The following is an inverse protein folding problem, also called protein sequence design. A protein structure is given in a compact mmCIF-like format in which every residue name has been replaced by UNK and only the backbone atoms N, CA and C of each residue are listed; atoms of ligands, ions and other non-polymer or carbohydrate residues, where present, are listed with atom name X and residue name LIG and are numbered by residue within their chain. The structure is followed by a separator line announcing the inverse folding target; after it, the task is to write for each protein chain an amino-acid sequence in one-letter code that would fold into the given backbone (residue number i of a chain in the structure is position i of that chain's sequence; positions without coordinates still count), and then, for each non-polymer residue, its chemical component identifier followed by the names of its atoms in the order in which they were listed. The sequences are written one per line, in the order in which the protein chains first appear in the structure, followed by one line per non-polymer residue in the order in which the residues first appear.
data_IF_731981007603
#
_entry.id   IF_731981007603
#
_cell.length_a   1.000
_cell.length_b   1.000
_cell.length_c   1.000
_cell.angle_alpha   90.00
_cell.angle_beta   90.00
_cell.angle_gamma   90.00
#
_symmetry.space_group_name_H-M   'P 1'
#
loop_
_entity.id
_entity.type
_entity.pdbx_description
1 polymer ?
#
# COMPACT_ATOMS: atom_id res chain seq x y z
N UNK A 1 -3.90 12.17 -28.77
CA UNK A 1 -2.55 11.59 -28.41
C UNK A 1 -3.27 10.65 -27.07
N UNK A 2 -2.87 9.36 -27.54
CA UNK A 2 -3.55 8.15 -26.67
C UNK A 2 -3.22 8.34 -25.29
N UNK A 3 -3.51 8.56 -24.34
CA UNK A 3 -3.01 8.88 -22.96
C UNK A 3 -1.69 7.26 -22.81
N UNK A 4 -0.69 7.03 -22.28
CA UNK A 4 -0.20 6.37 -21.94
C UNK A 4 -0.51 5.33 -21.18
N UNK A 5 -0.33 3.95 -21.51
CA UNK A 5 -1.07 2.58 -21.83
C UNK A 5 -0.73 2.78 -19.98
N UNK A 6 -0.15 2.83 -18.99
CA UNK A 6 -0.08 2.83 -17.75
C UNK A 6 -0.91 4.34 -17.08
N UNK A 7 -1.58 5.26 -17.52
CA UNK A 7 -2.38 5.90 -17.07
C UNK A 7 -3.72 5.77 -17.25
N UNK A 8 -3.57 5.16 -18.53
CA UNK A 8 -5.42 4.26 -18.46
C UNK A 8 -5.78 2.99 -17.65
N UNK A 9 -4.50 2.01 -17.42
CA UNK A 9 -3.99 1.16 -16.76
C UNK A 9 -4.95 1.96 -15.18
N UNK A 10 -3.91 2.85 -14.37
CA UNK A 10 -3.60 3.39 -13.16
C UNK A 10 -5.52 3.71 -13.09
N UNK A 11 -5.96 4.49 -14.23
CA UNK A 11 -7.71 4.91 -14.01
C UNK A 11 -8.31 3.72 -13.94
N UNK A 12 -8.85 2.83 -14.20
CA UNK A 12 -9.33 1.57 -14.32
C UNK A 12 -8.92 1.22 -13.26
N UNK A 13 -8.05 1.09 -12.16
CA UNK A 13 -7.73 -0.01 -11.10
C UNK A 13 -8.13 0.55 -9.90
N UNK A 14 -8.74 2.26 -10.05
CA UNK A 14 -8.79 2.83 -9.33
C UNK A 14 -9.76 2.70 -7.99
N UNK A 15 -10.45 2.71 -7.50
CA UNK A 15 -11.49 1.57 -6.01
C UNK A 15 -12.85 2.46 -6.49
N UNK A 16 -13.87 1.92 -6.45
CA UNK A 16 -15.43 2.56 -6.76
C UNK A 16 -15.50 4.05 -6.12
N UNK A 17 -14.55 3.98 -4.91
CA UNK A 17 -15.35 5.30 -3.70
C UNK A 17 -13.95 5.26 -2.92
N UNK A 18 -12.41 5.61 -3.85
CA UNK A 18 -11.46 6.18 -3.11
C UNK A 18 -11.60 7.03 -1.82
N UNK A 19 -10.72 7.44 -0.93
CA UNK A 19 -10.03 8.57 -0.42
C UNK A 19 -9.64 9.85 -1.82
N UNK A 20 -9.60 10.52 -1.49
CA UNK A 20 -8.98 11.74 -2.16
C UNK A 20 -9.03 13.48 -1.38
N UNK A 21 -8.11 14.21 -2.10
CA UNK A 21 -7.92 15.10 -1.58
C UNK A 21 -7.35 15.84 -2.14
N UNK A 22 -7.51 17.68 -2.38
CA UNK A 22 -6.60 18.71 -2.80
C UNK A 22 -5.14 19.13 -1.83
N UNK A 23 -5.80 18.78 -0.65
CA UNK A 23 -5.00 19.43 0.61
C UNK A 23 -5.01 18.37 1.43
N UNK A 24 -3.83 17.95 1.92
CA UNK A 24 -3.14 17.10 2.80
C UNK A 24 -3.92 17.48 4.09
N UNK A 25 -3.95 18.72 4.67
CA UNK A 25 -4.02 19.66 5.73
C UNK A 25 -5.50 19.63 6.10
N UNK A 26 -6.41 19.38 4.46
CA UNK A 26 -7.89 19.18 4.81
C UNK A 26 -8.44 18.25 5.66
N UNK A 27 -7.48 16.94 5.80
CA UNK A 27 -7.83 16.01 5.51
C UNK A 27 -8.65 15.17 4.41
N UNK A 28 -9.06 13.85 4.31
CA UNK A 28 -9.16 13.11 3.37
C UNK A 28 -11.24 12.75 3.48
N UNK A 29 -11.57 13.01 2.24
CA UNK A 29 -12.80 12.25 1.91
C UNK A 29 -12.99 11.48 0.69
N UNK A 30 -14.07 10.90 0.65
CA UNK A 30 -14.53 10.07 -0.15
C UNK A 30 -15.80 10.11 -0.96
N UNK A 31 -15.80 10.02 -2.13
CA UNK A 31 -16.44 10.60 -3.32
C UNK A 31 -16.61 9.05 -4.35
N UNK A 32 -17.36 8.74 -5.35
CA UNK A 32 -17.23 8.23 -6.49
C UNK A 32 -16.04 8.10 -7.25
N UNK A 33 -15.37 7.44 -8.27
CA UNK A 33 -14.30 7.79 -8.46
C UNK A 33 -14.10 9.00 -9.40
N UNK A 34 -14.96 9.12 -10.58
CA UNK A 34 -15.06 10.36 -11.70
C UNK A 34 -15.10 11.39 -10.96
N UNK A 35 -15.73 11.73 -9.57
CA UNK A 35 -15.75 12.52 -9.09
C UNK A 35 -13.73 13.22 -8.44
N UNK A 36 -13.34 12.04 -7.69
CA UNK A 36 -12.04 11.83 -6.77
C UNK A 36 -11.09 12.00 -7.48
N UNK A 37 -11.22 11.62 -9.28
CA UNK A 37 -9.65 11.37 -10.15
C UNK A 37 -9.76 12.58 -10.80
N UNK A 38 -10.87 14.18 -10.06
CA UNK A 38 -10.01 15.43 -10.38
C UNK A 38 -9.38 15.84 -9.53
N UNK A 39 -8.94 15.51 -8.37
CA UNK A 39 -8.60 15.87 -7.33
C UNK A 39 -7.12 15.65 -7.67
N UNK A 40 -5.89 16.32 -6.59
CA UNK A 40 -4.86 16.52 -6.54
C UNK A 40 -4.07 14.54 -5.99
N UNK A 41 -4.75 14.31 -4.91
CA UNK A 41 -4.43 13.13 -4.42
C UNK A 41 -5.45 12.11 -4.36
N UNK A 42 -5.23 10.47 -4.47
CA UNK A 42 -6.08 10.06 -4.58
C UNK A 42 -5.46 8.38 -3.67
N UNK A 43 -6.54 7.89 -3.31
CA UNK A 43 -6.58 6.24 -3.04
C UNK A 43 -6.31 5.69 -4.90
N UNK A 44 -4.88 5.06 -4.56
CA UNK A 44 -4.63 4.07 -5.65
C UNK A 44 -4.79 2.39 -5.64
N UNK A 45 -4.96 1.89 -4.44
CA UNK A 45 -5.24 0.56 -4.23
C UNK A 45 -6.65 0.44 -3.14
N UNK A 46 -7.53 -0.77 -3.83
CA UNK A 46 -8.67 -1.19 -3.08
C UNK A 46 -8.64 -1.62 -1.76
N UNK A 47 -9.23 -1.86 -0.85
CA UNK A 47 -9.39 -2.40 0.39
C UNK A 47 -8.86 -4.00 0.19
N UNK A 48 -8.92 -4.56 -0.91
CA UNK A 48 -8.69 -6.02 -0.52
C UNK A 48 -7.79 -6.70 -1.76
N UNK A 49 -7.06 -5.24 -2.98
CA UNK A 49 -6.08 -5.16 -3.81
C UNK A 49 -4.73 -4.42 -3.89
N UNK A 50 -4.11 -4.72 -3.70
CA UNK A 50 -2.59 -3.95 -3.82
C UNK A 50 -2.38 -4.06 -5.89
N UNK A 51 -2.99 -3.40 -6.24
CA UNK A 51 -1.93 -3.32 -8.19
C UNK A 51 -1.12 -2.19 -8.32
N UNK A 52 -0.53 -1.24 -7.23
CA UNK A 52 0.36 -0.51 -7.48
C UNK A 52 1.04 -0.32 -5.59
N UNK A 53 2.00 -0.68 -5.99
CA UNK A 53 3.34 -0.19 -4.98
C UNK A 53 3.70 1.28 -5.01
N UNK A 54 3.71 1.99 -3.97
CA UNK A 54 3.74 3.42 -4.11
C UNK A 54 4.89 3.81 -3.05
N UNK A 55 5.66 4.19 -3.98
CA UNK A 55 7.05 5.01 -2.95
C UNK A 55 6.89 6.40 -2.86
N UNK A 56 6.99 7.01 -2.00
CA UNK A 56 7.27 8.63 -1.32
C UNK A 56 8.50 8.88 -1.33
N UNK A 57 9.15 9.75 -2.54
CA UNK A 57 10.37 10.41 -2.83
C UNK A 57 10.59 11.51 -2.44
N UNK A 58 10.94 11.85 -1.15
CA UNK A 58 11.08 13.72 -0.19
C UNK A 58 12.41 13.85 -0.50
N UNK A 59 12.59 14.13 -2.02
CA UNK A 59 13.93 15.07 -1.80
C UNK A 59 13.66 15.54 -3.58
N UNK A 60 14.59 17.29 -3.78
CA UNK A 60 14.57 17.39 -4.87
C UNK A 60 15.28 16.19 -5.87
N UNK A 61 14.77 16.58 -7.46
CA UNK A 61 15.18 15.34 -8.04
C UNK A 61 14.59 14.15 -8.46
N UNK A 62 13.73 13.88 -8.01
CA UNK A 62 13.04 12.50 -7.28
C UNK A 62 12.66 12.09 -9.03
N UNK A 63 12.15 12.56 -9.63
CA UNK A 63 11.71 12.20 -11.28
C UNK A 63 12.90 10.95 -11.50
N UNK A 64 14.10 10.79 -11.59
CA UNK A 64 15.16 10.43 -12.06
C UNK A 64 15.46 9.49 -10.97
N UNK A 65 15.60 9.60 -9.77
CA UNK A 65 15.94 9.24 -8.47
C UNK A 65 16.54 7.55 -8.44
N UNK A 66 15.51 6.99 -8.86
CA UNK A 66 15.32 5.65 -9.59
C UNK A 66 16.60 5.03 -9.85
N UNK A 67 16.80 5.73 -10.87
CA UNK A 67 18.14 5.49 -12.15
C UNK A 67 19.08 5.50 -11.41
N UNK A 68 19.37 6.21 -10.65
CA UNK A 68 20.97 6.67 -10.13
C UNK A 68 20.95 5.75 -8.85
N UNK A 69 20.20 5.08 -7.86
CA UNK A 69 20.18 4.14 -7.43
C UNK A 69 20.08 2.65 -8.10
N UNK A 70 19.76 2.53 -9.64
CA UNK A 70 19.59 1.13 -10.42
C UNK A 70 18.93 0.20 -9.29
N UNK A 71 17.32 1.31 -9.23
CA UNK A 71 16.13 0.36 -9.55
C UNK A 71 15.69 0.05 -10.40
N UNK A 72 14.26 -0.45 -10.53
CA UNK A 72 13.39 -0.72 -11.50
C UNK A 72 12.83 0.40 -11.69
N UNK A 73 12.90 0.44 -13.26
CA UNK A 73 12.10 1.62 -13.80
C UNK A 73 10.64 1.93 -13.27
N UNK A 74 9.94 3.10 -12.86
CA UNK A 74 8.70 2.87 -12.54
C UNK A 74 7.82 3.14 -13.45
N UNK A 75 6.29 2.60 -13.32
CA UNK A 75 5.63 2.58 -14.26
C UNK A 75 5.38 4.07 -14.52
N UNK A 76 4.78 4.53 -13.43
CA UNK A 76 4.63 6.16 -13.60
C UNK A 76 5.04 6.81 -12.58
N UNK A 77 5.91 7.93 -12.89
CA UNK A 77 6.33 8.97 -11.69
C UNK A 77 5.55 10.05 -11.62
N UNK A 78 4.86 10.18 -10.25
CA UNK A 78 4.06 12.01 -10.08
C UNK A 78 5.00 12.75 -9.29
N UNK A 79 5.40 14.09 -9.90
CA UNK A 79 6.40 14.86 -9.49
C UNK A 79 5.89 15.92 -8.86
N UNK A 80 6.18 17.02 -8.08
CA UNK A 80 5.25 17.95 -7.67
C UNK A 80 6.55 19.08 -8.07
N UNK A 81 5.99 19.99 -8.57
CA UNK A 81 6.83 20.73 -9.77
C UNK A 81 7.39 21.64 -9.03
N UNK A 82 6.87 21.73 -7.94
CA UNK A 82 7.28 23.10 -6.50
C UNK A 82 8.43 22.80 -6.05
N UNK A 83 8.20 21.44 -5.40
CA UNK A 83 9.36 20.72 -4.97
C UNK A 83 10.42 19.68 -5.13
N UNK A 84 10.30 19.31 -6.49
CA UNK A 84 10.84 18.18 -7.18
C UNK A 84 10.20 16.82 -5.93
N UNK A 85 9.66 16.95 -5.53
CA UNK A 85 9.23 15.26 -4.65
C UNK A 85 8.35 14.69 -5.68
N UNK A 86 8.44 13.50 -5.31
CA UNK A 86 7.28 12.80 -6.73
C UNK A 86 7.33 11.11 -5.47
N UNK A 87 5.91 10.62 -6.82
CA UNK A 87 5.61 9.40 -6.43
C UNK A 87 6.00 8.46 -7.05
N UNK A 88 6.83 7.34 -6.76
CA UNK A 88 7.13 6.20 -8.06
C UNK A 88 6.20 4.88 -7.82
N UNK A 89 5.58 4.89 -8.84
CA UNK A 89 3.77 3.95 -8.84
C UNK A 89 4.39 2.74 -9.75
N UNK A 90 4.87 1.62 -8.82
CA UNK A 90 4.68 0.23 -9.70
C UNK A 90 3.99 -0.36 -9.54
N UNK A 91 3.55 -0.86 -10.87
CA UNK A 91 2.53 -1.98 -11.50
C UNK A 91 2.64 -3.15 -11.07
N UNK A 92 1.93 -4.25 -10.66
CA UNK A 92 1.70 -5.39 -10.61
C UNK A 92 1.08 -6.54 -11.41
N UNK A 93 1.71 -7.17 -11.86
CA UNK A 93 1.15 -8.14 -13.13
C UNK A 93 -0.16 -8.64 -12.46
N UNK A 94 0.09 -9.24 -11.31
CA UNK A 94 -0.81 -10.24 -10.34
C UNK A 94 -1.15 -9.30 -9.34
N UNK A 95 -1.79 -8.70 -8.16
CA UNK A 95 -2.04 -7.80 -7.42
C UNK A 95 -2.31 -9.00 -6.33
N UNK A 96 -1.80 -8.24 -5.33
CA UNK A 96 -1.65 -8.86 -4.00
C UNK A 96 -3.26 -8.64 -3.12
N UNK A 97 -3.59 -9.59 -2.92
CA UNK A 97 -4.79 -9.96 -2.26
C UNK A 97 -4.73 -9.56 -1.09
N UNK A 98 -5.28 -8.80 0.09
CA UNK A 98 -5.28 -8.17 1.28
C UNK A 98 -6.30 -8.62 1.79
N UNK A 99 -7.46 -9.36 1.68
CA UNK A 99 -8.51 -9.52 1.79
C UNK A 99 -8.20 -11.38 2.59
N UNK A 100 -9.38 -11.33 3.75
CA UNK A 100 -9.05 -12.61 4.22
C UNK A 100 -8.70 -13.93 3.68
N UNK A 101 -9.27 -13.76 2.58
CA UNK A 101 -9.17 -15.17 1.34
C UNK A 101 -7.69 -15.40 0.82
N UNK A 102 -7.09 -14.14 1.24
CA UNK A 102 -5.61 -13.97 0.69
C UNK A 102 -4.58 -15.01 1.07
N UNK A 103 -3.52 -16.02 0.19
CA UNK A 103 -2.37 -16.32 0.42
C UNK A 103 -1.36 -15.53 1.31
N UNK A 104 -1.21 -15.98 2.82
CA UNK A 104 -0.46 -15.16 3.62
C UNK A 104 1.21 -15.16 3.60
N UNK A 105 1.31 -16.35 2.65
CA UNK A 105 3.06 -16.65 1.75
C UNK A 105 3.23 -15.55 0.74
N UNK A 106 2.13 -15.49 0.19
CA UNK A 106 1.77 -14.56 -1.24
C UNK A 106 2.18 -12.26 -0.40
N UNK A 107 1.65 -12.49 0.37
CA UNK A 107 1.46 -11.32 1.31
C UNK A 107 2.75 -10.96 1.92
N UNK A 108 3.38 -12.13 2.39
CA UNK A 108 4.94 -12.10 3.08
C UNK A 108 5.85 -11.55 2.40
N UNK A 109 5.61 -12.20 1.35
CA UNK A 109 6.89 -12.23 0.33
C UNK A 109 6.67 -10.93 -0.55
N UNK A 110 5.32 -10.43 -0.59
CA UNK A 110 5.22 -8.81 -1.42
C UNK A 110 5.19 -7.62 -0.43
N UNK A 111 5.38 -7.74 1.12
CA UNK A 111 6.02 -7.38 2.19
C UNK A 111 7.18 -7.10 1.96
N UNK A 112 7.93 -8.19 1.69
CA UNK A 112 9.42 -8.25 2.20
C UNK A 112 9.81 -7.53 0.95
N UNK A 113 9.23 -7.70 -0.49
CA UNK A 113 9.70 -7.23 -1.60
C UNK A 113 9.68 -5.76 -2.10
N UNK A 114 8.18 -4.96 -1.24
CA UNK A 114 7.89 -3.64 -0.70
C UNK A 114 8.70 -2.81 -0.13
N UNK A 115 9.27 -3.86 0.96
CA UNK A 115 9.89 -3.04 2.09
C UNK A 115 11.51 -3.15 1.54
N UNK A 116 12.01 -4.01 1.12
CA UNK A 116 13.72 -4.02 -0.11
C UNK A 116 13.39 -3.14 -0.68
N UNK A 117 12.56 -2.89 -1.75
CA UNK A 117 12.55 -1.61 -2.20
C UNK A 117 12.22 0.18 -1.92
N UNK A 118 11.53 -0.14 -0.75
CA UNK A 118 11.90 0.73 -0.33
C UNK A 118 12.71 1.34 0.38
N UNK A 119 13.91 0.37 0.69
CA UNK A 119 15.24 0.80 1.69
C UNK A 119 15.92 1.06 0.42
N UNK A 120 16.06 0.35 -0.72
CA UNK A 120 16.72 0.49 -1.94
C UNK A 120 16.28 1.82 -2.24
N UNK A 121 15.21 2.44 -2.82
CA UNK A 121 14.84 3.67 -2.83
C UNK A 121 15.04 5.14 -2.04
N UNK A 122 15.39 4.22 -0.74
CA UNK A 122 15.73 5.40 0.15
C UNK A 122 13.91 6.65 0.15
N UNK A 123 12.97 5.24 -0.05
CA UNK A 123 11.84 5.98 0.10
C UNK A 123 11.32 6.50 1.26
N UNK A 124 10.50 7.26 1.96
CA UNK A 124 9.90 7.88 3.02
C UNK A 124 9.36 6.26 3.88
N UNK A 125 9.89 6.21 5.33
CA UNK A 125 9.58 4.95 5.45
C UNK A 125 8.26 5.69 6.52
N UNK A 126 8.03 6.33 6.75
CA UNK A 126 6.84 7.30 7.76
C UNK A 126 5.51 7.10 6.23
N UNK A 127 5.37 7.03 5.18
CA UNK A 127 4.62 7.32 3.58
C UNK A 127 3.59 5.70 4.21
N UNK A 128 2.27 5.67 4.55
CA UNK A 128 1.14 5.14 4.84
C UNK A 128 0.76 4.13 3.62
N UNK A 129 1.21 4.77 2.72
CA UNK A 129 0.75 3.85 1.50
C UNK A 129 -0.97 4.05 1.25
N UNK A 130 -1.73 4.91 1.91
CA UNK A 130 -3.03 5.21 1.36
C UNK A 130 -3.53 6.04 0.24
N UNK A 131 -3.14 7.11 0.47
CA UNK A 131 -3.23 7.93 -0.81
C UNK A 131 -1.86 8.44 -1.83
N UNK A 132 -1.88 8.34 -2.86
CA UNK A 132 -0.83 9.10 -3.84
C UNK A 132 -1.11 10.55 -4.47
N UNK A 133 0.28 11.00 -4.99
CA UNK A 133 -0.21 11.89 -6.32
C UNK A 133 -0.72 11.54 -7.36
N UNK A 134 -1.81 11.98 -7.60
CA UNK A 134 -2.54 11.29 -8.34
C UNK A 134 -2.26 11.65 -10.32
N UNK A 135 -1.48 10.57 -10.83
CA UNK A 135 -1.16 11.00 -11.99
C UNK A 135 -2.06 11.25 -12.87
N UNK A 136 -3.30 11.73 -12.81
CA UNK A 136 -4.06 11.53 -13.77
C UNK A 136 -4.53 13.52 -13.32
N UNK A 137 -3.92 13.79 -12.37
CA UNK A 137 -4.27 15.23 -12.39
C UNK A 137 -2.91 16.00 -12.91
N UNK A 138 -3.64 17.21 -13.92
CA UNK A 138 -2.53 17.99 -14.19
C UNK A 138 -1.69 19.14 -13.24
N UNK A 139 -1.93 19.08 -12.03
CA UNK A 139 -0.97 19.59 -11.36
C UNK A 139 0.61 18.63 -11.28
N UNK A 140 0.65 17.71 -11.21
CA UNK A 140 1.95 17.21 -11.38
C UNK A 140 2.35 17.16 -12.62
N UNK A 141 3.69 17.28 -12.45
CA UNK A 141 4.44 16.87 -13.55
C UNK A 141 4.30 15.18 -13.95
N UNK A 142 3.96 14.68 -14.72
CA UNK A 142 4.08 12.99 -14.56
C UNK A 142 4.95 12.48 -15.91
N UNK A 143 5.32 11.15 -15.90
CA UNK A 143 6.43 10.61 -17.01
C UNK A 143 5.91 9.16 -16.76
N UNK A 144 5.95 8.81 -17.70
CA UNK A 144 5.89 6.93 -17.84
C UNK A 144 6.89 6.17 -18.40
N UNK A 145 7.53 5.40 -17.96
CA UNK A 145 9.08 4.66 -18.08
C UNK A 145 8.85 3.67 -18.20
N UNK A 146 8.47 2.04 -17.65
CA UNK A 146 8.10 1.11 -17.37
C UNK A 146 6.51 0.81 -18.34
N UNK A 147 6.66 0.28 -19.40
CA UNK A 147 5.23 -0.23 -19.73
C UNK A 147 4.64 -1.54 -19.47
N UNK A 148 5.38 -2.28 -19.03
CA UNK A 148 5.09 -3.99 -18.42
C UNK A 148 4.61 -3.64 -17.05
N UNK A 149 3.61 -4.13 -16.60
CA UNK A 149 3.63 -4.83 -15.17
C UNK A 149 4.53 -5.72 -14.96
N UNK A 150 4.81 -5.63 -13.66
CA UNK A 150 5.79 -6.46 -12.90
C UNK A 150 5.11 -7.89 -12.35
N UNK A 151 5.98 -8.75 -12.18
CA UNK A 151 6.16 -9.59 -11.24
C UNK A 151 6.61 -9.29 -10.03
N UNK A 152 6.50 -9.81 -8.49
CA UNK A 152 7.14 -9.94 -7.50
C UNK A 152 8.38 -10.47 -7.66
N UNK A 153 8.24 -11.22 -8.43
CA UNK A 153 9.73 -12.11 -8.44
C UNK A 153 10.78 -11.79 -9.26
N UNK A 154 10.17 -10.75 -10.54
CA UNK A 154 11.44 -9.55 -11.37
C UNK A 154 11.78 -8.65 -10.64
N UNK A 155 10.74 -7.77 -9.60
CA UNK A 155 11.39 -6.65 -8.61
C UNK A 155 12.05 -7.11 -7.56
N UNK A 156 12.36 -8.52 -7.28
CA UNK A 156 12.81 -9.57 -5.87
C UNK A 156 14.11 -9.17 -6.74
N UNK A 157 14.86 -9.20 -7.98
CA UNK A 157 15.65 -9.54 -8.39
C UNK A 157 16.82 -8.08 -8.37
N UNK A 158 16.28 -7.35 -7.97
CA UNK A 158 16.72 -5.79 -8.07
C UNK A 158 17.12 -5.47 -6.06
N UNK A 159 16.77 -6.17 -5.31
CA UNK A 159 16.96 -6.17 -3.69
C UNK A 159 16.97 -7.47 -2.80
N UNK A 160 17.89 -7.52 -2.10
CA UNK A 160 18.20 -8.83 -1.29
C UNK A 160 17.36 -8.68 -0.23
N UNK A 161 16.50 -10.26 -0.19
CA UNK A 161 15.45 -10.69 0.83
C UNK A 161 16.16 -11.56 1.81
N UNK A 162 17.36 -11.84 2.07
CA UNK A 162 18.50 -12.41 3.00
C UNK A 162 17.55 -12.35 4.19
N UNK A 163 17.82 -10.80 4.44
CA UNK A 163 16.97 -10.13 5.76
C UNK A 163 15.69 -10.56 6.26
N UNK A 164 14.27 -10.85 5.44
CA UNK A 164 13.26 -11.47 5.73
C UNK A 164 13.12 -13.32 5.88
N UNK A 165 13.93 -13.83 5.01
CA UNK A 165 14.44 -15.13 5.78
C UNK A 165 13.94 -15.82 6.46
N UNK A 166 12.81 -16.80 6.99
CA UNK A 166 12.60 -17.28 8.48
C UNK A 166 12.32 -15.99 9.73
N UNK A 167 11.92 -14.87 9.77
CA UNK A 167 11.40 -13.87 10.31
C UNK A 167 10.01 -14.21 10.17
N UNK A 168 9.79 -14.22 11.52
CA UNK A 168 8.41 -14.08 12.00
C UNK A 168 7.64 -12.86 12.12
N UNK A 169 8.18 -11.73 12.41
CA UNK A 169 7.74 -10.33 12.09
C UNK A 169 8.26 -9.69 11.29
N UNK A 170 7.42 -8.66 10.50
CA UNK A 170 8.39 -7.93 9.26
C UNK A 170 8.16 -6.50 9.75
N UNK A 171 8.70 -5.68 8.93
CA UNK A 171 9.10 -4.53 9.38
C UNK A 171 7.81 -4.02 9.24
N UNK A 172 7.31 -3.02 10.07
CA UNK A 172 5.82 -2.26 10.35
C UNK A 172 6.05 -1.09 9.09
N UNK A 173 6.15 -1.54 7.70
CA UNK A 173 5.85 -1.02 6.65
C UNK A 173 4.99 -1.38 5.51
N UNK A 174 4.43 -0.60 4.85
CA UNK A 174 3.69 -1.12 3.48
C UNK A 174 2.41 -2.42 4.52
N UNK A 175 2.73 -3.28 3.65
CA UNK A 175 2.16 -4.82 3.85
C UNK A 175 2.93 -5.47 5.00
N UNK A 176 3.77 -4.83 5.58
CA UNK A 176 4.22 -5.75 6.73
C UNK A 176 3.39 -5.46 7.82
N UNK A 177 3.09 -4.40 7.82
CA UNK A 177 1.78 -3.96 9.13
C UNK A 177 0.75 -4.90 9.05
N UNK A 178 0.16 -4.92 7.93
CA UNK A 178 -0.98 -5.78 7.59
C UNK A 178 -0.55 -7.42 8.38
N UNK A 179 0.16 -7.78 7.85
CA UNK A 179 0.73 -9.06 8.08
C UNK A 179 0.98 -9.34 9.84
N UNK A 180 1.91 -8.33 10.35
CA UNK A 180 2.22 -8.25 11.85
C UNK A 180 1.11 -7.75 12.58
N UNK A 181 0.08 -7.23 12.05
CA UNK A 181 -1.27 -6.93 12.62
C UNK A 181 -2.25 -8.19 12.51
N UNK A 182 -2.28 -9.09 11.60
CA UNK A 182 -3.14 -10.13 11.36
C UNK A 182 -2.12 -11.45 12.80
N UNK A 183 -0.77 -11.38 12.23
CA UNK A 183 0.27 -12.91 13.54
C UNK A 183 -0.28 -11.98 15.14
N UNK A 184 -0.16 -11.15 15.26
CA UNK A 184 -0.50 -10.57 16.39
C UNK A 184 -1.32 -10.78 17.19
N UNK A 185 -2.77 -10.54 16.32
CA UNK A 185 -4.06 -10.28 16.74
C UNK A 185 -4.66 -12.19 16.77
N UNK A 186 -4.54 -12.85 15.95
CA UNK A 186 -4.50 -14.60 15.90
C UNK A 186 -3.80 -15.33 17.09
N UNK A 187 -2.81 -15.01 17.18
CA UNK A 187 -2.16 -15.39 18.73
C UNK A 187 -2.72 -15.05 19.97
N UNK A 188 -3.45 -13.91 19.83
CA UNK A 188 -3.85 -13.60 20.99
C UNK A 188 -5.29 -14.16 21.27
N UNK A 189 -6.27 -14.16 20.00
CA UNK A 189 -7.53 -15.07 19.34
C UNK A 189 -7.52 -16.09 19.84
N UNK A 190 -6.54 -17.55 19.48
CA UNK A 190 -6.56 -18.60 19.64
C UNK A 190 -6.75 -18.84 21.17
N UNK A 191 -6.43 -18.01 22.08
CA UNK A 191 -6.42 -17.93 23.90
C UNK A 191 -8.12 -17.53 24.19
N UNK A 192 -8.15 -16.00 23.74
CA UNK A 192 -9.09 -15.67 24.35
C UNK A 192 -10.22 -15.92 24.12
N UNK A 193 -10.60 -16.87 22.55
CA UNK A 193 -12.12 -17.71 22.60
C UNK A 193 -12.07 -18.29 23.75
N UNK A 194 -11.66 -18.93 24.39
CA UNK A 194 -11.83 -20.01 25.35
C UNK A 194 -12.47 -19.38 26.60
N UNK A 195 -12.15 -18.19 26.66
CA UNK A 195 -13.21 -17.60 27.37
C UNK A 195 -14.34 -17.45 27.00
N UNK A 196 -15.52 -18.32 27.41
CA UNK A 196 -16.69 -18.29 27.87
C UNK A 196 -17.51 -18.53 26.14
N UNK A 197 -16.13 -18.84 25.10
CA UNK A 197 -16.57 -19.09 23.79
C UNK A 197 -18.15 -18.62 23.31
N UNK A 198 -18.12 -17.05 23.08
CA UNK A 198 -18.93 -16.04 22.69
C UNK A 198 -19.80 -16.03 21.22
N UNK A 199 -21.23 -15.82 20.96
CA UNK A 199 -21.35 -15.60 19.65
C UNK A 199 -20.55 -15.04 18.77
N UNK A 200 -20.76 -15.31 17.16
CA UNK A 200 -19.50 -14.86 16.24
C UNK A 200 -20.14 -13.05 16.71
N UNK A 201 -20.91 -12.56 16.37
CA UNK A 201 -21.34 -11.25 16.99
C UNK A 201 -20.22 -10.49 17.78
N UNK A 202 -20.38 -10.95 19.00
CA UNK A 202 -19.28 -10.79 20.15
C UNK A 202 -18.35 -11.12 20.19
N UNK A 203 -18.08 -12.10 19.23
CA UNK A 203 -16.47 -12.62 19.25
C UNK A 203 -15.86 -11.34 18.16
N UNK A 204 -16.58 -11.03 17.11
CA UNK A 204 -16.44 -10.29 16.23
C UNK A 204 -15.75 -9.08 16.63
N UNK A 205 -16.46 -8.18 17.79
CA UNK A 205 -16.49 -7.24 18.57
C UNK A 205 -15.34 -7.30 19.01
N UNK A 206 -14.77 -8.12 19.97
CA UNK A 206 -13.77 -8.35 20.67
C UNK A 206 -12.78 -8.43 19.80
N UNK A 207 -12.26 -9.35 18.75
CA UNK A 207 -11.48 -9.01 17.95
C UNK A 207 -11.09 -8.10 16.90
N UNK A 208 -12.27 -7.15 17.12
CA UNK A 208 -11.96 -5.84 16.02
C UNK A 208 -11.41 -5.46 17.25
N UNK A 209 -11.98 -4.96 18.91
CA UNK A 209 -11.59 -3.86 19.36
C UNK A 209 -10.06 -4.67 19.92
N UNK A 210 -9.55 -5.44 19.36
CA UNK A 210 -8.53 -5.78 19.92
C UNK A 210 -7.23 -5.60 18.68
N UNK A 211 -8.11 -5.57 17.38
CA UNK A 211 -6.93 -5.31 16.20
C UNK A 211 -6.52 -3.67 16.22
N UNK A 212 -7.74 -3.14 16.74
CA UNK A 212 -7.83 -1.61 16.95
C UNK A 212 -7.14 -0.83 17.77
N UNK A 213 -6.47 -2.11 18.95
CA UNK A 213 -6.01 -1.64 20.15
C UNK A 213 -4.49 -2.60 19.75
N UNK A 214 -3.81 -2.82 18.67
CA UNK A 214 -2.73 -3.39 17.53
C UNK A 214 -1.97 -2.35 17.28
N UNK A 215 -3.07 -1.96 16.36
CA UNK A 215 -2.36 -1.26 15.22
C UNK A 215 -2.50 0.24 15.55
N UNK A 216 -2.78 0.59 16.94
CA UNK A 216 -2.54 2.08 17.27
C UNK A 216 -0.78 1.95 17.78
N UNK A 217 -0.16 1.19 17.54
CA UNK A 217 1.75 0.55 18.02
C UNK A 217 2.48 0.99 16.67
N UNK A 218 1.69 0.93 15.64
CA UNK A 218 2.20 1.34 14.60
C UNK A 218 2.64 2.89 14.03
N UNK A 219 3.85 3.21 14.06
CA UNK A 219 4.07 5.00 14.02
C UNK A 219 2.95 5.11 12.71
N UNK A 220 2.79 4.66 11.79
CA UNK A 220 1.73 4.81 10.90
C UNK A 220 0.61 3.87 10.97
N UNK A 221 -0.78 4.11 11.36
CA UNK A 221 -1.46 3.40 11.64
C UNK A 221 -2.58 3.11 10.19
N UNK A 222 -2.88 1.13 10.23
CA UNK A 222 -3.24 1.14 8.99
C UNK A 222 -4.86 1.53 9.14
N UNK A 223 -5.50 1.37 7.66
CA UNK A 223 -7.29 2.65 7.94
C UNK A 223 -7.87 1.22 8.32
N UNK A 224 -9.33 2.01 8.62
CA UNK A 224 -10.50 1.18 9.59
C UNK A 224 -10.28 -0.01 8.75
N UNK A 225 -10.65 -0.15 7.57
CA UNK A 225 -11.19 -1.06 6.32
C UNK A 225 -10.06 -2.24 6.51
N UNK A 226 -9.21 -1.70 6.76
CA UNK A 226 -7.89 -2.94 6.82
C UNK A 226 -8.27 -3.81 8.02
N UNK A 227 -8.12 -2.93 9.24
CA UNK A 227 -8.13 -3.51 10.22
C UNK A 227 -9.52 -4.60 10.84
N UNK A 228 -10.38 -4.29 10.14
CA UNK A 228 -12.08 -5.03 10.03
C UNK A 228 -11.74 -5.89 9.12
N UNK A 229 -11.07 -5.92 7.81
CA UNK A 229 -10.80 -7.55 7.10
C UNK A 229 -9.75 -8.20 7.97
N UNK A 230 -8.53 -7.53 8.79
CA UNK A 230 -8.16 -8.42 9.25
C UNK A 230 -8.68 -9.05 10.50
N UNK A 231 -9.54 -8.33 11.33
CA UNK A 231 -10.46 -9.09 12.30
C UNK A 231 -11.67 -9.88 11.79
N UNK A 232 -11.83 -9.94 10.79
CA UNK A 232 -13.20 -10.51 10.33
C UNK A 232 -12.41 -12.26 9.56
N UNK A 233 -11.44 -11.91 9.13
CA UNK A 233 -9.96 -13.10 9.11
C UNK A 233 -10.01 -14.10 10.33
N UNK A 234 -10.35 -13.46 11.45
CA UNK A 234 -9.76 -14.16 12.84
C UNK A 234 -10.60 -14.76 13.33
N UNK A 235 -12.04 -13.68 13.34
CA UNK A 235 -13.19 -14.46 14.66
C UNK A 235 -13.95 -15.39 13.45
#
# INVERSE_FOLDING_TARGET
MTAAPQLSLFAQRIPRKPYHTDDLSSGLTIRAAQQALKSRYIQHNGPTHKYWLVFDIDRAGATLDWYDKNAPAPNIVATNPANGHAHLIYGLEIPVRTAPDGSSAALRYAAAVEHALQQKLDADAAYSGLICKNPLHPFWQVSCWEQNLYTLDWLADYVDLSAYSGKKRLPDYGLGRNCNLFDSVRQWSYKAIRQGWPEYARWLEAVETRAYAYNKRFSEPLPDNEIGHVAKSIA
#
